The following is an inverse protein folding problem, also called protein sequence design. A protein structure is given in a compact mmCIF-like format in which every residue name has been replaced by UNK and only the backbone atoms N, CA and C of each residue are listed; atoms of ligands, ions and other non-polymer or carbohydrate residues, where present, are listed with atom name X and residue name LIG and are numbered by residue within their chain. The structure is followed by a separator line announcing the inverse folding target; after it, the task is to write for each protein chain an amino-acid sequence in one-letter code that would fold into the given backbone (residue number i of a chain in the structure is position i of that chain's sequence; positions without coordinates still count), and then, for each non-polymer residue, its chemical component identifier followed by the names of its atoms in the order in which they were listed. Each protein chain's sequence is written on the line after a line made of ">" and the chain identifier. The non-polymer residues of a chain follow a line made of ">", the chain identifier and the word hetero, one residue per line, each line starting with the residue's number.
data_IF_909669007369
#
_entry.id   IF_909669007369
#
_cell.length_a   1.000
_cell.length_b   1.000
_cell.length_c   1.000
_cell.angle_alpha   90.00
_cell.angle_beta   90.00
_cell.angle_gamma   90.00
#
_symmetry.space_group_name_H-M   'P 1'
#
loop_
_entity.id
_entity.type
_entity.pdbx_description
1 polymer ?
#
# COMPACT_ATOMS: atom_id res chain seq x y z
N UNK A 1 21.15 3.91 -1.99
CA UNK A 1 21.16 5.33 -1.33
C UNK A 1 21.35 5.06 0.23
N UNK A 2 21.09 5.64 1.22
CA UNK A 2 20.89 5.46 2.57
C UNK A 2 20.49 4.21 2.93
N UNK A 3 19.43 3.73 2.91
CA UNK A 3 18.65 2.36 3.19
C UNK A 3 19.38 1.18 3.45
N UNK A 4 19.95 1.31 1.77
CA UNK A 4 20.99 0.26 1.74
C UNK A 4 21.98 -0.01 2.79
N UNK A 5 22.93 1.55 3.10
CA UNK A 5 23.95 1.26 3.93
C UNK A 5 23.62 1.09 5.33
N UNK A 6 22.07 1.63 5.92
CA UNK A 6 21.76 0.75 6.98
C UNK A 6 22.12 -0.36 7.53
N UNK A 7 20.85 -1.18 6.25
CA UNK A 7 20.89 -2.64 5.80
C UNK A 7 22.20 -3.43 6.14
N UNK A 8 23.23 -2.69 5.80
CA UNK A 8 24.66 -3.20 5.36
C UNK A 8 25.38 -3.48 7.17
N UNK A 9 24.97 -2.36 7.98
CA UNK A 9 25.32 -1.98 9.48
C UNK A 9 24.78 -3.16 9.84
N UNK A 10 23.08 -3.54 9.72
CA UNK A 10 22.51 -4.12 10.60
C UNK A 10 23.00 -5.71 10.22
N UNK A 11 22.83 -5.70 9.17
CA UNK A 11 23.19 -7.73 8.29
C UNK A 11 24.62 -7.74 9.19
N UNK A 12 25.40 -6.88 9.51
CA UNK A 12 26.22 -7.29 10.29
C UNK A 12 26.53 -7.73 11.36
N UNK A 13 25.52 -7.61 12.25
CA UNK A 13 25.04 -7.99 13.67
C UNK A 13 23.89 -8.91 13.93
N UNK A 14 23.35 -9.45 12.01
CA UNK A 14 22.47 -10.56 12.03
C UNK A 14 23.19 -11.49 11.30
N UNK A 15 23.22 -12.68 11.92
CA UNK A 15 24.10 -13.52 11.12
C UNK A 15 22.93 -14.82 10.08
N UNK A 16 21.73 -14.57 10.73
CA UNK A 16 20.22 -15.17 10.57
C UNK A 16 20.31 -14.78 8.84
N UNK A 17 20.72 -13.66 8.84
CA UNK A 17 20.26 -12.58 7.58
C UNK A 17 21.19 -13.44 6.57
N UNK A 18 20.01 -14.04 5.39
CA UNK A 18 21.29 -14.88 4.24
C UNK A 18 21.32 -13.60 3.18
N UNK A 19 20.13 -13.55 2.81
CA UNK A 19 19.82 -12.66 1.20
C UNK A 19 19.81 -11.55 1.39
N UNK A 20 20.28 -10.57 0.76
CA UNK A 20 19.82 -9.28 0.75
C UNK A 20 19.87 -8.64 -0.63
N UNK A 21 18.56 -7.71 -1.30
CA UNK A 21 18.33 -7.77 -2.32
C UNK A 21 17.98 -6.24 -2.62
N UNK A 22 18.52 -5.90 -3.78
CA UNK A 22 18.26 -4.31 -3.92
C UNK A 22 17.71 -4.68 -5.47
N UNK A 23 16.93 -2.83 -5.53
CA UNK A 23 15.68 -2.99 -6.31
C UNK A 23 16.09 -1.67 -7.19
N UNK A 24 16.58 -1.37 -8.44
CA UNK A 24 16.80 -0.12 -8.92
C UNK A 24 17.97 0.41 -8.55
N UNK A 25 19.01 -0.59 -8.79
CA UNK A 25 20.01 -0.36 -8.48
C UNK A 25 21.62 -1.29 -8.62
N UNK A 26 22.64 -1.66 -7.90
CA UNK A 26 23.79 -2.65 -7.58
C UNK A 26 24.47 -2.22 -6.23
N UNK A 27 24.88 -3.34 -5.90
CA UNK A 27 25.56 -3.20 -4.41
C UNK A 27 26.25 -4.59 -4.21
N UNK A 28 27.25 -4.83 -4.15
CA UNK A 28 28.34 -5.73 -4.06
C UNK A 28 27.56 -6.82 -2.77
N UNK A 29 27.59 -8.17 -3.15
CA UNK A 29 27.28 -8.94 -1.91
C UNK A 29 25.84 -9.03 -1.94
N UNK A 30 25.13 -8.37 -2.79
CA UNK A 30 23.39 -7.83 -2.79
C UNK A 30 22.67 -8.62 -4.16
N UNK A 31 21.71 -9.69 -4.12
CA UNK A 31 21.36 -9.95 -5.19
C UNK A 31 20.27 -8.65 -6.20
N UNK A 32 20.75 -8.28 -7.45
CA UNK A 32 19.80 -7.21 -7.77
C UNK A 32 18.22 -7.88 -8.22
N UNK A 33 17.46 -7.24 -7.98
CA UNK A 33 16.21 -8.02 -8.23
C UNK A 33 15.82 -7.59 -10.11
N UNK A 34 16.10 -6.64 -10.35
CA UNK A 34 15.83 -6.21 -11.54
C UNK A 34 16.18 -7.28 -12.69
N UNK A 35 17.31 -7.39 -12.19
CA UNK A 35 18.32 -8.61 -13.59
C UNK A 35 17.73 -10.20 -12.88
N UNK A 36 17.75 -10.49 -11.70
CA UNK A 36 17.00 -11.66 -11.33
C UNK A 36 16.02 -12.56 -12.01
N UNK A 37 14.02 -11.11 -11.19
CA UNK A 37 13.03 -11.81 -11.32
C UNK A 37 12.75 -12.31 -12.81
N UNK A 38 13.15 -11.90 -13.91
CA UNK A 38 13.01 -12.11 -15.12
C UNK A 38 13.57 -13.64 -15.55
N UNK A 39 14.20 -14.10 -14.60
CA UNK A 39 14.86 -15.16 -14.96
C UNK A 39 14.00 -16.52 -14.18
N UNK A 40 13.22 -16.18 -13.14
CA UNK A 40 11.89 -17.01 -12.54
C UNK A 40 10.93 -17.26 -13.16
N UNK A 41 10.37 -18.57 -13.16
CA UNK A 41 8.97 -19.25 -13.56
C UNK A 41 7.67 -18.29 -12.97
N UNK A 42 7.19 -17.65 -14.17
CA UNK A 42 5.79 -16.92 -13.72
C UNK A 42 4.87 -18.10 -12.95
N UNK A 43 5.35 -19.29 -12.35
CA UNK A 43 4.44 -20.43 -12.53
C UNK A 43 4.84 -20.47 -10.56
N UNK A 44 4.07 -19.95 -9.80
CA UNK A 44 3.84 -21.01 -8.05
C UNK A 44 3.39 -22.18 -8.67
N UNK A 45 4.85 -22.82 -7.94
CA UNK A 45 3.96 -24.56 -7.52
C UNK A 45 3.92 -24.32 -5.96
N UNK A 46 2.79 -25.12 -5.90
CA UNK A 46 2.89 -25.38 -4.17
C UNK A 46 3.11 -27.11 -3.98
N UNK A 47 4.10 -27.21 -2.84
CA UNK A 47 4.02 -28.40 -2.44
C UNK A 47 4.31 -28.49 -0.93
N UNK A 48 4.52 -29.47 -0.26
CA UNK A 48 3.91 -29.93 1.16
C UNK A 48 5.00 -28.51 2.27
N UNK A 49 5.57 -28.07 1.75
CA UNK A 49 6.26 -26.51 2.78
C UNK A 49 6.06 -25.32 2.02
N UNK A 50 4.87 -25.39 1.36
CA UNK A 50 3.83 -24.10 1.23
C UNK A 50 3.30 -23.45 2.13
N UNK A 51 3.23 -22.23 2.50
CA UNK A 51 2.58 -21.36 3.42
C UNK A 51 1.28 -21.92 3.14
N UNK A 52 0.84 -22.27 4.59
CA UNK A 52 -0.74 -22.04 5.14
C UNK A 52 -1.54 -20.91 5.29
N UNK A 53 -3.13 -20.92 5.60
CA UNK A 53 -3.69 -20.24 6.31
C UNK A 53 -3.47 -19.47 6.94
N UNK A 54 -2.94 -20.22 8.30
CA UNK A 54 -2.33 -19.77 9.42
C UNK A 54 -0.86 -19.20 9.87
N UNK A 55 -0.18 -19.77 8.77
CA UNK A 55 1.19 -18.98 8.84
C UNK A 55 1.84 -17.81 8.25
N UNK A 56 2.86 -17.39 8.95
CA UNK A 56 2.57 -16.03 8.90
C UNK A 56 2.98 -15.44 7.81
N UNK A 57 2.07 -14.30 7.44
CA UNK A 57 1.88 -13.25 5.99
C UNK A 57 3.14 -12.20 6.13
N UNK A 58 2.99 -11.18 7.36
CA UNK A 58 3.33 -9.75 7.50
C UNK A 58 3.60 -9.36 8.51
N UNK A 59 4.76 -8.50 9.09
CA UNK A 59 4.44 -8.04 10.49
C UNK A 59 4.60 -6.40 10.02
N UNK A 60 4.50 -5.95 10.84
CA UNK A 60 4.59 -4.50 10.80
C UNK A 60 4.94 -3.63 12.36
N UNK A 61 5.71 -2.73 12.41
CA UNK A 61 5.86 -1.98 13.87
C UNK A 61 4.80 -1.59 14.09
N UNK A 62 4.44 -1.58 15.15
CA UNK A 62 3.45 -0.24 15.82
C UNK A 62 4.71 0.91 16.51
N UNK A 63 3.81 1.67 17.02
CA UNK A 63 4.46 2.76 17.66
C UNK A 63 3.75 1.89 19.61
N UNK A 64 4.11 1.53 19.88
CA UNK A 64 3.87 1.34 21.22
C UNK A 64 3.23 2.36 22.01
N UNK A 65 3.05 2.01 23.05
CA UNK A 65 2.07 2.98 24.01
C UNK A 65 3.61 3.03 25.49
N UNK A 66 4.64 2.13 25.13
CA UNK A 66 5.27 1.77 26.60
C UNK A 66 6.73 1.78 25.95
N UNK A 67 7.08 2.63 25.01
CA UNK A 67 8.19 3.02 24.62
C UNK A 67 8.86 2.32 23.64
N UNK A 68 8.64 0.98 23.42
CA UNK A 68 9.09 0.27 22.16
C UNK A 68 8.09 -0.10 21.38
N UNK A 69 8.70 -0.31 19.87
CA UNK A 69 7.45 -0.88 19.08
C UNK A 69 7.13 -2.26 18.85
N UNK A 70 6.10 -2.46 19.03
CA UNK A 70 5.62 -3.50 18.85
C UNK A 70 5.39 -4.03 17.23
N UNK A 71 5.37 -5.68 17.23
CA UNK A 71 5.35 -6.42 16.55
C UNK A 71 3.64 -6.91 15.86
N UNK A 72 3.22 -6.21 14.88
CA UNK A 72 1.74 -7.06 14.53
C UNK A 72 1.99 -8.14 13.32
N UNK A 73 1.64 -9.00 13.76
CA UNK A 73 2.14 -10.30 12.79
C UNK A 73 0.25 -10.70 12.76
N UNK A 74 0.72 -10.68 11.15
CA UNK A 74 -0.91 -11.11 10.15
C UNK A 74 -0.45 -12.50 9.79
N UNK A 75 -1.57 -13.27 9.95
CA UNK A 75 -1.36 -14.49 8.61
C UNK A 75 -2.11 -14.49 7.38
N UNK A 76 -2.25 -15.15 6.56
CA UNK A 76 -2.25 -15.32 5.50
C UNK A 76 -4.24 -15.45 5.18
N UNK A 77 -4.23 -15.77 6.41
CA UNK A 77 -5.93 -15.87 6.29
C UNK A 77 -6.54 -14.26 6.90
N UNK A 78 -5.57 -13.28 7.33
CA UNK A 78 -6.05 -12.08 7.54
C UNK A 78 -6.35 -11.48 6.32
N UNK A 79 -5.48 -11.62 5.63
CA UNK A 79 -6.14 -11.40 4.01
C UNK A 79 -7.48 -11.42 3.40
N UNK A 80 -7.94 -12.87 3.57
CA UNK A 80 -9.12 -12.72 3.40
C UNK A 80 -10.32 -12.36 3.92
N UNK A 81 -9.80 -11.85 5.68
CA UNK A 81 -10.87 -10.62 6.08
C UNK A 81 -11.20 -9.42 5.63
N UNK A 82 -10.06 -8.89 4.68
CA UNK A 82 -9.91 -7.37 3.93
C UNK A 82 -11.02 -7.31 3.09
N UNK A 83 -11.48 -8.71 2.57
CA UNK A 83 -12.79 -8.68 1.31
C UNK A 83 -14.10 -7.54 2.19
N UNK A 84 -14.40 -7.84 3.20
CA UNK A 84 -15.66 -7.52 3.83
C UNK A 84 -14.99 -5.65 4.00
N UNK A 85 -13.96 -5.30 3.95
CA UNK A 85 -13.48 -4.15 3.99
C UNK A 85 -13.74 -3.32 2.28
N UNK A 86 -13.18 -3.63 2.03
CA UNK A 86 -12.98 -3.47 0.56
C UNK A 86 -14.34 -3.33 -0.13
N UNK A 87 -14.95 -4.63 -0.11
CA UNK A 87 -16.63 -4.38 -0.69
C UNK A 87 -17.25 -3.68 0.63
N UNK A 88 -17.51 -3.56 1.50
CA UNK A 88 -18.48 -2.85 2.44
C UNK A 88 -18.21 -1.01 2.89
N UNK A 89 -17.08 -1.41 2.76
CA UNK A 89 -15.80 -0.07 3.35
C UNK A 89 -15.53 1.14 2.15
N UNK A 90 -15.20 0.46 1.43
CA UNK A 90 -14.71 1.29 0.15
C UNK A 90 -15.31 0.95 -1.08
N UNK A 91 -15.96 0.03 -1.21
CA UNK A 91 -17.03 -0.09 -2.24
C UNK A 91 -16.69 -0.57 -3.29
N UNK A 92 -15.60 -1.21 -3.40
CA UNK A 92 -14.69 -1.53 -4.36
C UNK A 92 -15.73 -2.70 -4.91
N UNK A 93 -15.79 -2.15 -6.95
CA UNK A 93 -16.34 -2.89 -7.53
C UNK A 93 -15.06 -3.57 -8.93
N UNK A 94 -15.87 -4.55 -9.42
CA UNK A 94 -15.38 -5.30 -10.64
C UNK A 94 -15.07 -4.51 -11.81
N UNK A 95 -15.73 -3.67 -11.95
CA UNK A 95 -15.57 -2.58 -12.96
C UNK A 95 -14.81 -1.45 -13.01
N UNK A 96 -14.73 -0.82 -11.69
CA UNK A 96 -14.36 0.34 -10.90
C UNK A 96 -12.33 -0.18 -10.27
N UNK A 97 -12.14 1.13 -10.72
CA UNK A 97 -10.47 1.48 -10.30
C UNK A 97 -10.53 2.21 -9.11
N UNK A 98 -9.77 1.24 -8.13
CA UNK A 98 -9.53 2.44 -6.55
C UNK A 98 -8.60 3.08 -6.39
N UNK A 99 -8.70 3.95 -5.84
CA UNK A 99 -6.92 4.64 -5.77
C UNK A 99 -7.25 4.64 -4.07
N UNK A 100 -6.05 3.82 -3.40
CA UNK A 100 -5.64 3.89 -2.05
C UNK A 100 -4.21 4.92 -1.71
N UNK A 101 -4.23 5.94 -1.60
CA UNK A 101 -2.99 6.88 -0.94
C UNK A 101 -2.73 6.24 0.27
N UNK A 102 -1.54 5.56 0.38
CA UNK A 102 -0.83 4.84 1.26
C UNK A 102 0.83 5.03 0.72
N UNK A 103 1.60 4.92 1.77
CA UNK A 103 3.12 4.64 1.64
C UNK A 103 3.39 3.17 2.03
N UNK A 104 4.09 2.41 1.15
CA UNK A 104 4.05 0.73 1.00
C UNK A 104 4.90 0.21 2.29
N UNK A 105 5.34 0.91 3.16
CA UNK A 105 5.60 0.76 4.70
C UNK A 105 5.09 1.01 5.33
N UNK A 106 3.69 1.49 5.40
CA UNK A 106 2.27 1.25 5.75
C UNK A 106 1.39 -0.25 5.73
N UNK A 107 0.94 -0.48 6.93
CA UNK A 107 0.02 -2.09 6.57
C UNK A 107 -1.37 -1.18 6.17
N UNK A 108 -1.70 -0.22 5.50
CA UNK A 108 -2.52 0.38 5.03
C UNK A 108 -2.54 -0.04 3.58
N UNK A 109 -1.17 -0.30 3.06
CA UNK A 109 -0.85 -0.30 1.42
C UNK A 109 -1.20 -1.79 1.22
N UNK A 110 -1.11 -2.86 2.00
CA UNK A 110 -1.35 -4.02 1.88
C UNK A 110 -3.17 -4.14 2.35
N UNK A 111 -3.40 -4.02 3.69
CA UNK A 111 -4.89 -4.45 3.56
C UNK A 111 -5.86 -3.60 3.65
N UNK A 112 -6.09 -1.65 3.36
CA UNK A 112 -6.26 -1.00 2.18
C UNK A 112 -6.39 -0.67 0.88
N UNK A 113 -5.69 -1.46 0.04
CA UNK A 113 -5.03 -1.38 -0.81
C UNK A 113 -5.59 -2.42 -1.76
N UNK A 114 -4.55 -3.43 -1.47
CA UNK A 114 -4.38 -4.77 -2.25
C UNK A 114 -4.72 -5.63 -2.28
N UNK A 115 -4.97 -6.71 -1.33
CA UNK A 115 -5.26 -8.17 -0.95
C UNK A 115 -7.41 -7.79 -0.66
N UNK A 116 -8.01 -7.06 -0.06
CA UNK A 116 -9.17 -6.30 -0.05
C UNK A 116 -9.91 -6.20 -1.48
N UNK A 117 -9.16 -5.51 -2.49
CA UNK A 117 -9.50 -4.82 -3.06
C UNK A 117 -9.23 -6.15 -4.58
N UNK A 118 -8.35 -6.90 -4.73
CA UNK A 118 -8.22 -7.58 -5.86
C UNK A 118 -9.11 -9.01 -5.52
N UNK A 119 -9.44 -9.21 -4.13
CA UNK A 119 -11.02 -10.20 -4.07
C UNK A 119 -11.90 -9.33 -4.61
N UNK A 120 -12.22 -8.37 -4.54
CA UNK A 120 -13.61 -7.85 -4.85
C UNK A 120 -13.03 -7.42 -6.65
N UNK A 121 -12.20 -8.12 -7.48
CA UNK A 121 -11.79 -8.45 -9.00
C UNK A 121 -11.70 -6.77 -9.19
N UNK A 122 -11.61 -5.69 -8.29
CA UNK A 122 -11.04 -4.39 -8.86
C UNK A 122 -9.95 -3.75 -8.87
N UNK A 123 -9.58 -3.41 -10.26
CA UNK A 123 -8.50 -3.21 -10.38
C UNK A 123 -8.05 -1.71 -9.44
N UNK A 124 -6.72 -1.57 -9.47
CA UNK A 124 -5.82 -0.66 -8.67
C UNK A 124 -4.98 0.20 -9.37
N UNK A 125 -5.88 1.39 -8.99
CA UNK A 125 -4.68 2.76 -9.19
C UNK A 125 -3.83 2.73 -8.92
N UNK A 126 -2.34 2.89 -9.42
CA UNK A 126 -0.87 2.68 -8.42
C UNK A 126 -0.26 3.54 -9.06
N UNK A 127 0.09 5.10 -8.61
CA UNK A 127 0.70 6.51 -8.51
C UNK A 127 2.08 6.25 -7.69
N UNK A 128 3.51 6.29 -8.60
CA UNK A 128 4.55 6.73 -7.42
C UNK A 128 4.53 8.51 -7.47
N UNK A 129 5.06 8.54 -6.58
CA UNK A 129 5.47 10.11 -6.18
C UNK A 129 6.64 10.29 -4.88
N UNK A 130 7.45 11.11 -5.76
CA UNK A 130 8.27 11.14 -3.80
C UNK A 130 7.28 12.15 -2.68
N UNK A 131 6.99 13.31 -3.53
CA UNK A 131 6.17 14.03 -2.66
C UNK A 131 4.48 14.41 -3.19
N UNK A 132 3.94 14.49 -2.11
CA UNK A 132 2.15 14.92 -2.38
C UNK A 132 1.89 16.01 -3.09
N UNK A 133 1.54 15.60 -4.27
CA UNK A 133 1.02 17.27 -4.61
C UNK A 133 -0.40 17.16 -5.51
N UNK A 134 -1.35 17.92 -4.97
CA UNK A 134 -2.46 17.87 -5.19
C UNK A 134 -3.29 18.03 -6.36
N UNK A 135 -2.36 19.05 -7.11
CA UNK A 135 -2.49 19.05 -8.86
C UNK A 135 -1.99 18.04 -9.42
N UNK A 136 -1.32 17.17 -9.19
CA UNK A 136 -0.83 15.91 -9.91
C UNK A 136 -1.86 15.02 -9.65
N UNK A 137 -2.12 14.68 -8.83
CA UNK A 137 -3.31 13.46 -8.35
C UNK A 137 -4.53 14.24 -8.78
N UNK A 138 -5.41 15.17 -8.45
CA UNK A 138 -6.45 15.70 -8.88
C UNK A 138 -6.90 15.23 -10.04
N UNK A 139 -6.06 15.82 -11.69
CA UNK A 139 -6.43 15.36 -13.00
C UNK A 139 -6.71 13.84 -13.12
N UNK A 140 -5.73 13.06 -12.50
CA UNK A 140 -5.65 11.72 -12.60
C UNK A 140 -7.17 10.86 -12.31
N UNK A 141 -8.17 11.43 -11.41
CA UNK A 141 -9.58 11.59 -11.57
C UNK A 141 -10.47 11.18 -12.48
N UNK A 142 -10.34 12.24 -13.80
CA UNK A 142 -11.19 12.10 -14.80
C UNK A 142 -10.37 11.43 -16.42
N UNK A 143 -8.99 11.31 -15.98
CA UNK A 143 -7.75 10.58 -16.70
C UNK A 143 -8.30 9.15 -16.53
N UNK A 144 -8.23 8.62 -15.57
CA UNK A 144 -8.17 7.55 -15.59
C UNK A 144 -9.59 6.83 -15.06
N UNK A 145 -10.57 7.71 -14.93
CA UNK A 145 -11.88 7.27 -14.58
C UNK A 145 -11.96 6.52 -12.99
N UNK A 146 -10.86 7.31 -12.13
CA UNK A 146 -10.97 6.81 -10.71
C UNK A 146 -12.41 6.33 -10.34
N UNK A 147 -13.46 5.77 -9.55
CA UNK A 147 -14.35 5.41 -8.77
C UNK A 147 -14.56 5.41 -7.93
N UNK A 148 -13.19 4.46 -7.04
CA UNK A 148 -13.19 4.40 -5.59
C UNK A 148 -11.62 5.00 -5.25
N UNK A 149 -11.82 6.05 -3.82
CA UNK A 149 -10.86 6.56 -3.43
C UNK A 149 -11.16 6.79 -1.86
N UNK A 150 -9.59 6.21 -1.61
CA UNK A 150 -9.30 6.16 -0.14
C UNK A 150 -7.92 7.14 0.36
N UNK A 151 -8.25 8.07 1.22
CA UNK A 151 -6.83 9.08 1.20
C UNK A 151 -7.18 9.45 2.84
N UNK A 152 -5.74 9.63 3.49
CA UNK A 152 -5.54 10.04 4.83
C UNK A 152 -5.83 11.56 5.22
N UNK A 153 -6.78 11.79 6.45
CA UNK A 153 -7.20 13.05 6.43
C UNK A 153 -6.04 14.19 5.71
N UNK A 154 -4.73 14.00 6.48
CA UNK A 154 -3.74 14.89 5.67
C UNK A 154 -4.07 15.55 4.32
N UNK A 155 -4.00 14.43 3.59
CA UNK A 155 -3.86 14.15 1.98
C UNK A 155 -5.13 15.36 1.51
N UNK A 156 -6.12 14.59 2.43
CA UNK A 156 -7.49 15.37 1.76
C UNK A 156 -7.54 17.13 1.78
N UNK A 157 -7.13 17.55 3.61
CA UNK A 157 -7.07 18.59 3.90
C UNK A 157 -5.85 19.28 2.70
N UNK A 158 -5.27 18.81 2.30
CA UNK A 158 -4.16 19.12 0.87
C UNK A 158 -5.14 19.82 -0.14
N UNK A 159 -5.78 18.47 -0.11
CA UNK A 159 -6.67 18.77 -1.84
C UNK A 159 -7.12 19.59 -2.09
N UNK A 160 -8.45 19.95 -0.65
CA UNK A 160 -9.49 20.79 -0.40
C UNK A 160 -8.62 22.16 -0.35
N UNK A 161 -7.52 22.67 -0.20
CA UNK A 161 -7.21 23.85 -0.35
C UNK A 161 -6.95 24.63 -1.66
N UNK A 162 -7.23 23.21 -2.85
CA UNK A 162 -6.89 23.63 -3.85
C UNK A 162 -8.37 24.01 -4.89
N UNK A 163 -8.37 24.40 -5.61
CA UNK A 163 -9.55 25.39 -6.53
C UNK A 163 -10.18 24.08 -7.09
N UNK A 164 -11.04 22.99 -5.86
CA UNK A 164 -11.75 22.22 -7.08
C UNK A 164 -12.45 22.09 -8.29
N UNK A 165 -13.06 23.00 -8.40
CA UNK A 165 -13.61 23.48 -9.74
C UNK A 165 -13.34 23.26 -10.89
N UNK A 166 -11.76 23.42 -10.65
CA UNK A 166 -10.88 23.23 -12.21
C UNK A 166 -11.15 21.65 -12.63
N UNK A 167 -11.12 20.86 -11.71
CA UNK A 167 -11.29 19.08 -11.68
C UNK A 167 -12.08 18.48 -11.63
N UNK A 168 -12.78 17.84 -12.91
CA UNK A 168 -14.07 16.67 -13.02
C UNK A 168 -13.74 15.91 -11.81
N UNK A 169 -13.85 15.69 -10.90
CA UNK A 169 -14.19 14.87 -10.09
C UNK A 169 -15.50 13.23 -10.28
N UNK A 170 -16.41 13.54 -11.07
CA UNK A 170 -17.72 13.08 -11.62
C UNK A 170 -17.23 11.79 -11.03
N UNK A 171 -16.15 11.28 -11.77
CA UNK A 171 -15.73 9.42 -11.66
C UNK A 171 -15.86 9.19 -10.62
N UNK A 172 -15.76 10.19 -9.21
CA UNK A 172 -15.69 9.36 -7.69
C UNK A 172 -17.12 8.95 -7.34
N UNK A 173 -17.30 7.85 -7.16
CA UNK A 173 -18.40 7.38 -6.44
C UNK A 173 -18.64 6.88 -5.37
N UNK A 174 -17.51 6.85 -4.56
CA UNK A 174 -17.29 6.47 -3.36
C UNK A 174 -15.69 7.06 -2.46
N UNK A 175 -15.76 7.57 -1.62
CA UNK A 175 -14.59 8.06 -0.91
C UNK A 175 -14.71 7.73 0.91
N UNK A 176 -13.45 7.39 1.21
CA UNK A 176 -13.24 6.70 2.72
C UNK A 176 -11.64 7.75 3.23
N UNK A 177 -11.47 7.47 4.48
CA UNK A 177 -10.73 8.18 5.07
C UNK A 177 -10.55 7.35 5.89
N UNK A 178 -9.15 7.20 6.52
CA UNK A 178 -8.56 6.36 7.53
C UNK A 178 -7.28 6.96 8.19
N UNK A 179 -6.27 6.40 8.83
CA UNK A 179 -5.50 6.94 9.76
C UNK A 179 -5.64 7.76 10.58
N UNK A 180 -5.91 8.98 10.55
CA UNK A 180 -6.58 9.93 11.77
C UNK A 180 -7.95 10.13 11.62
N UNK A 181 -7.74 11.11 12.70
CA UNK A 181 -9.78 11.84 12.81
C UNK A 181 -9.88 13.07 11.55
N UNK A 182 -10.90 13.18 11.00
CA UNK A 182 -11.31 13.94 9.80
C UNK A 182 -11.97 14.59 11.32
N UNK A 183 -11.79 16.07 10.91
CA UNK A 183 -12.44 16.95 11.31
C UNK A 183 -13.87 17.72 11.04
N UNK A 184 -15.17 18.11 11.74
CA UNK A 184 -16.07 18.55 10.92
C UNK A 184 -15.86 19.51 10.00
N UNK A 185 -14.86 20.61 9.91
CA UNK A 185 -14.68 20.97 8.82
C UNK A 185 -14.45 20.49 7.48
N UNK A 186 -13.02 19.44 7.56
CA UNK A 186 -12.88 18.59 6.81
C UNK A 186 -14.15 17.79 5.97
N UNK A 187 -15.34 17.24 6.66
CA UNK A 187 -16.09 16.60 6.45
C UNK A 187 -17.28 17.35 5.63
N UNK A 188 -16.86 18.62 5.79
CA UNK A 188 -18.16 19.47 5.06
C UNK A 188 -18.04 20.38 3.32
N UNK A 189 -16.22 20.02 3.06
CA UNK A 189 -15.89 20.13 2.15
C UNK A 189 -15.95 19.64 0.83
#
# INVERSE_FOLDING_TARGET
>A
GDCANAVDIAAANCPELKTQIIVNGEREGWQNYDASYPLFSGRCYKDENSAVGDDLMLMYFTSGTTGYPKIAAHSYKYALGQFVAAKYWHCVNPEGLHLTISDTGWAKAAWGKLYGQWMCEGALFVYDFDRFDANDILPMFAKYHITTFCAPPTMLRMMVKEDLSKFDLSSVEHMTTAGDALNPEGFRQ
#
